data_IF_076296338356
#
_entry.id   IF_076296338356
#
_cell.length_a   1.000
_cell.length_b   1.000
_cell.length_c   1.000
_cell.angle_alpha   90.00
_cell.angle_beta   90.00
_cell.angle_gamma   90.00
#
_symmetry.space_group_name_H-M   'P 1'
#
loop_
_entity.id
_entity.type
_entity.pdbx_description
1 polymer ?
#
# COMPACT_ATOMS: atom_id res chain seq x y z
N UNK A 1 3.98 6.60 4.34
CA UNK A 1 4.85 6.09 3.90
C UNK A 1 5.88 6.78 2.33
N UNK A 2 5.90 8.01 3.53
CA UNK A 2 6.78 9.46 2.70
C UNK A 2 8.44 9.40 2.95
N UNK A 3 8.90 8.49 3.51
CA UNK A 3 10.49 8.16 3.56
C UNK A 3 11.21 7.83 2.74
N UNK A 4 10.73 6.40 1.70
CA UNK A 4 11.74 5.75 1.16
C UNK A 4 11.51 6.57 -0.46
N UNK A 5 10.83 7.30 -0.88
CA UNK A 5 10.81 8.08 -1.88
C UNK A 5 12.04 9.09 -2.24
N UNK A 6 11.99 9.43 -1.08
CA UNK A 6 13.29 11.01 -0.75
C UNK A 6 14.21 10.59 -1.58
N UNK A 7 14.75 9.26 -1.43
CA UNK A 7 16.28 8.85 -1.93
C UNK A 7 16.35 8.94 -3.43
N UNK A 8 14.83 8.04 -3.68
CA UNK A 8 15.18 7.87 -4.99
C UNK A 8 14.72 8.55 -6.01
N UNK A 9 13.79 9.94 -5.16
CA UNK A 9 13.87 11.03 -5.70
C UNK A 9 15.18 12.04 -6.20
N UNK A 10 16.24 11.92 -5.60
CA UNK A 10 17.62 12.16 -5.38
C UNK A 10 18.46 11.57 -6.29
N UNK A 11 17.90 10.10 -7.07
CA UNK A 11 18.65 9.56 -8.06
C UNK A 11 19.62 8.60 -7.45
N UNK A 12 19.60 8.69 -5.43
CA UNK A 12 20.67 7.73 -4.78
C UNK A 12 20.18 5.92 -4.62
N UNK A 13 19.40 5.58 -5.13
CA UNK A 13 18.88 4.61 -5.32
C UNK A 13 17.63 3.84 -6.02
N UNK A 14 17.30 2.91 -5.99
CA UNK A 14 15.58 1.91 -6.49
C UNK A 14 15.05 1.75 -5.38
N UNK A 15 14.12 1.17 -5.91
CA UNK A 15 13.28 0.65 -4.41
C UNK A 15 11.63 0.14 -5.15
N UNK A 16 11.67 -1.67 -5.00
CA UNK A 16 10.62 -2.03 -5.25
C UNK A 16 9.31 -1.56 -4.43
N UNK A 17 8.06 -0.71 -5.04
CA UNK A 17 7.15 -0.43 -4.09
C UNK A 17 5.57 -1.10 -4.90
N UNK A 18 4.96 -1.89 -4.16
CA UNK A 18 3.07 -2.07 -4.76
C UNK A 18 3.18 -0.44 -5.54
N UNK A 19 2.34 -0.82 -6.00
CA UNK A 19 1.86 -0.22 -7.36
C UNK A 19 0.88 1.06 -6.23
N UNK A 20 -0.05 0.65 -5.31
CA UNK A 20 -0.50 1.70 -4.70
C UNK A 20 0.21 2.69 -3.44
N UNK A 21 1.65 2.46 -3.99
CA UNK A 21 2.60 3.00 -3.23
C UNK A 21 2.78 4.62 -3.95
N UNK A 22 2.39 4.33 -5.15
CA UNK A 22 3.07 5.51 -6.47
C UNK A 22 1.63 5.55 -7.28
N UNK A 23 0.27 5.32 -6.72
CA UNK A 23 -0.67 5.42 -7.46
C UNK A 23 -1.45 7.05 -7.43
N UNK A 24 -0.63 8.10 -6.73
CA UNK A 24 -1.22 9.29 -7.26
C UNK A 24 -0.11 10.21 -7.93
N UNK A 25 -0.39 10.66 -8.76
CA UNK A 25 0.62 11.47 -9.81
C UNK A 25 2.04 12.09 -9.05
N UNK A 26 0.91 12.89 -7.81
CA UNK A 26 2.37 13.87 -6.94
C UNK A 26 3.31 12.64 -6.35
N UNK A 27 3.15 11.70 -5.99
CA UNK A 27 4.12 10.30 -5.75
C UNK A 27 4.82 9.85 -6.84
N UNK A 28 4.87 10.59 -8.14
CA UNK A 28 6.02 10.06 -9.31
C UNK A 28 6.41 11.62 -9.32
N UNK A 29 6.10 12.36 -9.21
CA UNK A 29 6.92 13.41 -9.32
C UNK A 29 8.77 13.52 -8.95
N UNK A 30 9.27 13.31 -10.11
CA UNK A 30 10.56 13.47 -9.33
C UNK A 30 11.44 11.68 -9.59
N UNK A 31 10.29 10.81 -10.54
CA UNK A 31 10.51 9.22 -9.87
C UNK A 31 10.36 8.75 -11.56
N UNK A 32 11.12 7.94 -12.11
CA UNK A 32 11.04 7.12 -12.94
C UNK A 32 10.22 5.89 -12.44
N UNK A 33 8.90 5.39 -12.78
CA UNK A 33 7.78 4.42 -12.18
C UNK A 33 8.20 3.32 -13.52
N UNK A 34 8.18 1.95 -13.34
CA UNK A 34 8.16 1.38 -14.16
C UNK A 34 7.55 0.29 -13.41
N UNK A 35 6.56 -0.67 -14.34
CA UNK A 35 6.48 -1.71 -14.05
C UNK A 35 7.60 -3.52 -14.10
N UNK A 36 7.31 -3.85 -12.86
CA UNK A 36 7.96 -5.28 -13.06
C UNK A 36 8.02 -6.16 -13.68
N UNK A 37 9.00 -7.06 -14.53
CA UNK A 37 8.96 -7.84 -15.07
C UNK A 37 9.65 -9.46 -14.99
N UNK A 38 9.19 -10.16 -14.33
CA UNK A 38 7.64 -10.57 -14.41
C UNK A 38 6.89 -9.63 -13.27
N UNK A 39 5.83 -9.33 -13.27
CA UNK A 39 4.96 -9.08 -12.40
C UNK A 39 5.01 -9.61 -11.09
N UNK A 40 5.12 -8.97 -9.87
CA UNK A 40 4.49 -9.62 -8.43
C UNK A 40 3.53 -9.23 -8.00
N UNK A 41 2.76 -10.32 -7.21
CA UNK A 41 1.33 -10.26 -6.80
C UNK A 41 1.06 -10.78 -5.52
N UNK A 42 0.55 -9.90 -4.55
CA UNK A 42 0.53 -9.71 -3.12
C UNK A 42 -0.70 -9.43 -2.60
N UNK A 43 -1.54 -10.57 -1.66
CA UNK A 43 -2.86 -10.37 -1.19
C UNK A 43 -3.03 -9.56 -0.03
N UNK A 44 -3.17 -8.91 0.21
CA UNK A 44 -3.51 -7.69 1.53
C UNK A 44 -4.60 -8.68 2.37
N UNK A 45 -4.57 -8.34 3.92
CA UNK A 45 -5.35 -8.60 4.39
C UNK A 45 -5.75 -8.53 5.97
N UNK A 46 -6.82 -8.47 6.24
CA UNK A 46 -6.95 -7.80 7.95
C UNK A 46 -7.15 -8.70 8.70
N UNK A 47 -6.07 -8.67 9.62
CA UNK A 47 -5.29 -9.23 10.80
C UNK A 47 -6.00 -8.75 12.17
N UNK A 48 -7.16 -9.66 12.90
CA UNK A 48 -7.49 -9.27 14.34
C UNK A 48 -7.14 -10.12 15.15
N UNK A 49 -6.76 -9.51 16.32
CA UNK A 49 -6.65 -11.03 17.93
C UNK A 49 -7.97 -11.78 18.00
N UNK A 50 -7.98 -12.53 17.99
CA UNK A 50 -9.12 -13.31 18.21
C UNK A 50 -9.74 -13.23 19.42
N UNK A 51 -8.62 -12.76 20.41
CA UNK A 51 -9.83 -13.16 22.28
C UNK A 51 -10.16 -11.40 22.28
N UNK A 52 -10.45 -10.42 21.14
CA UNK A 52 -10.89 -9.07 21.04
C UNK A 52 -12.88 -9.49 20.48
N UNK A 53 -13.44 -8.97 21.07
CA UNK A 53 -14.99 -8.86 20.76
C UNK A 53 -14.94 -8.08 19.60
N UNK A 54 -15.42 -8.59 18.73
CA UNK A 54 -15.94 -7.23 17.37
C UNK A 54 -17.10 -6.80 17.40
N UNK A 55 -17.25 -5.40 18.39
CA UNK A 55 -18.03 -4.62 18.33
C UNK A 55 -18.87 -4.15 16.88
N UNK A 56 -19.93 -3.86 17.28
CA UNK A 56 -21.01 -3.29 15.96
C UNK A 56 -19.85 -2.41 15.00
N UNK A 57 -19.33 -1.27 15.68
CA UNK A 57 -18.67 -0.40 14.94
C UNK A 57 -17.49 -1.26 14.21
N UNK A 58 -16.73 -1.90 15.11
CA UNK A 58 -15.58 -2.28 14.35
C UNK A 58 -15.88 -3.72 13.41
N UNK A 59 -17.28 -4.30 13.12
CA UNK A 59 -17.88 -4.95 12.11
C UNK A 59 -18.22 -4.29 11.38
N UNK A 60 -18.75 -3.09 11.42
CA UNK A 60 -18.53 -1.97 9.91
C UNK A 60 -17.63 -1.28 9.43
N UNK A 61 -16.13 -1.11 10.47
CA UNK A 61 -15.38 -0.74 9.64
C UNK A 61 -14.91 -2.22 8.89
N UNK A 62 -14.49 -3.01 9.36
CA UNK A 62 -14.05 -4.39 8.57
C UNK A 62 -15.33 -4.47 7.26
N UNK A 63 -16.52 -4.18 7.39
CA UNK A 63 -17.17 -4.36 6.05
C UNK A 63 -16.69 -3.22 4.97
N UNK A 64 -16.33 -2.17 6.02
CA UNK A 64 -15.98 -0.54 4.92
C UNK A 64 -14.59 -1.00 4.12
N UNK A 65 -13.78 -2.00 4.84
CA UNK A 65 -12.33 -2.06 4.21
C UNK A 65 -11.93 -3.11 3.23
N UNK A 66 -13.32 -4.72 3.79
CA UNK A 66 -13.76 -5.48 2.89
C UNK A 66 -13.96 -5.32 1.17
N UNK A 67 -14.63 -3.72 1.33
CA UNK A 67 -15.00 -3.18 -0.13
C UNK A 67 -14.76 -2.31 -0.36
N UNK A 68 -13.44 -1.67 0.20
CA UNK A 68 -12.78 -0.47 0.00
C UNK A 68 -11.37 -1.21 -0.89
N UNK A 69 -11.27 -2.42 -0.85
CA UNK A 69 -10.01 -3.03 -1.29
C UNK A 69 -9.16 -4.21 -0.24
N UNK A 70 -9.72 -5.29 -0.18
CA UNK A 70 -9.09 -6.23 0.33
C UNK A 70 -8.91 -7.41 -1.33
#
# INVERSE_FOLDING_TARGET
MRRLSAWCERGLGYSIVPRMAVEDPQDRVGLNVQSLTPRLYRQLGIVMRQDKIISKGIAEVLRLLSQAGC
#
